data_IF_898679410507
#
_entry.id   IF_898679410507
#
_cell.length_a   1.000
_cell.length_b   1.000
_cell.length_c   1.000
_cell.angle_alpha   90.00
_cell.angle_beta   90.00
_cell.angle_gamma   90.00
#
_symmetry.space_group_name_H-M   'P 1'
#
loop_
_entity.id
_entity.type
_entity.pdbx_description
1 polymer ?
#
# COMPACT_ATOMS: atom_id res chain seq x y z
N UNK A 1 -16.79 10.88 15.74
CA UNK A 1 -15.59 9.40 15.49
C UNK A 1 -15.16 9.25 16.99
N UNK A 2 -15.32 7.62 17.69
CA UNK A 2 -15.02 7.28 18.31
C UNK A 2 -13.19 7.32 18.58
N UNK A 3 -12.41 7.01 19.92
CA UNK A 3 -11.40 7.33 19.59
C UNK A 3 -10.39 5.87 18.53
N UNK A 4 -11.29 4.75 18.55
CA UNK A 4 -11.22 3.56 17.73
C UNK A 4 -11.19 3.97 16.56
N UNK A 5 -12.34 4.40 15.77
CA UNK A 5 -12.21 4.53 14.44
C UNK A 5 -11.49 5.59 13.89
N UNK A 6 -10.85 6.30 15.06
CA UNK A 6 -9.72 7.94 14.40
C UNK A 6 -8.82 7.32 14.22
N UNK A 7 -8.19 6.17 15.15
CA UNK A 7 -6.52 5.48 15.20
C UNK A 7 -6.75 4.51 13.72
N UNK A 8 -7.68 3.69 13.08
CA UNK A 8 -7.97 2.83 11.63
C UNK A 8 -7.74 3.67 11.00
N UNK A 9 -8.42 5.16 10.85
CA UNK A 9 -8.53 5.68 9.62
C UNK A 9 -7.07 7.01 9.59
N UNK A 10 -6.34 6.97 10.32
CA UNK A 10 -4.86 7.14 10.72
C UNK A 10 -3.90 6.09 9.80
N UNK A 11 -4.03 5.02 10.17
CA UNK A 11 -3.20 4.15 9.61
C UNK A 11 -3.37 4.19 7.88
N UNK A 12 -4.78 4.40 7.53
CA UNK A 12 -5.36 4.55 6.13
C UNK A 12 -4.61 5.22 5.52
N UNK A 13 -4.46 6.76 6.31
CA UNK A 13 -4.18 7.78 5.57
C UNK A 13 -3.10 7.65 5.40
N UNK A 14 -2.14 7.61 6.60
CA UNK A 14 -0.46 7.05 6.19
C UNK A 14 -0.34 5.92 5.00
N UNK A 15 -1.16 5.05 4.97
CA UNK A 15 -0.74 4.15 3.54
C UNK A 15 -1.09 5.01 2.57
N UNK A 16 -2.05 5.63 2.34
CA UNK A 16 -2.01 6.62 1.00
C UNK A 16 -1.21 7.56 0.89
N UNK A 17 -0.82 7.64 1.95
CA UNK A 17 0.75 8.72 1.80
C UNK A 17 1.91 7.90 1.47
N UNK A 18 2.17 6.85 1.42
CA UNK A 18 3.00 6.27 0.91
C UNK A 18 2.49 6.05 -0.64
N UNK A 19 1.22 5.48 -1.09
CA UNK A 19 1.63 5.85 -2.14
C UNK A 19 1.43 6.73 -2.97
N UNK A 20 1.13 7.94 -2.52
CA UNK A 20 1.24 9.39 -3.45
C UNK A 20 2.75 9.30 -3.77
N UNK A 21 3.23 8.96 -2.54
CA UNK A 21 4.72 8.94 -2.83
C UNK A 21 5.57 8.28 -3.98
N UNK A 22 4.68 7.35 -4.33
CA UNK A 22 5.33 5.89 -5.45
C UNK A 22 4.33 6.26 -6.70
N UNK A 23 3.56 7.12 -6.57
CA UNK A 23 2.68 7.71 -7.99
C UNK A 23 3.64 9.48 -8.37
N UNK A 24 4.35 9.85 -7.18
CA UNK A 24 5.24 10.83 -7.52
C UNK A 24 6.38 10.78 -8.22
N UNK A 25 7.13 9.15 -7.92
CA UNK A 25 8.24 8.78 -8.05
C UNK A 25 8.38 8.61 -9.55
N UNK A 26 6.97 7.33 -10.04
CA UNK A 26 6.65 7.49 -11.24
C UNK A 26 6.55 8.41 -12.51
N UNK A 27 5.87 9.41 -12.20
CA UNK A 27 5.74 10.68 -12.72
C UNK A 27 6.73 11.49 -13.17
N UNK A 28 7.83 11.46 -11.89
CA UNK A 28 9.10 11.91 -11.99
C UNK A 28 9.93 11.21 -12.87
N UNK A 29 9.91 10.10 -13.12
CA UNK A 29 10.75 9.00 -13.93
C UNK A 29 10.33 9.37 -15.57
N UNK A 30 8.41 9.61 -15.61
CA UNK A 30 8.32 9.97 -16.55
C UNK A 30 8.64 11.02 -17.19
N UNK A 31 8.54 12.15 -16.61
CA UNK A 31 9.06 13.35 -16.85
C UNK A 31 10.61 14.01 -17.56
N UNK A 32 11.35 13.08 -16.74
CA UNK A 32 12.52 12.89 -17.25
C UNK A 32 13.29 11.98 -17.96
N UNK A 33 11.97 11.27 -18.84
CA UNK A 33 12.58 9.94 -19.65
C UNK A 33 13.37 9.29 -18.96
N UNK A 34 13.41 8.99 -17.70
CA UNK A 34 14.24 8.40 -16.71
C UNK A 34 13.79 6.43 -17.31
N UNK A 35 14.60 5.79 -17.29
CA UNK A 35 14.47 4.43 -17.16
C UNK A 35 15.00 3.60 -16.01
N UNK A 36 14.43 3.02 -15.04
CA UNK A 36 15.40 2.99 -13.86
C UNK A 36 15.61 1.01 -13.98
N UNK A 37 16.58 0.84 -13.40
CA UNK A 37 17.21 -0.38 -13.62
C UNK A 37 15.83 -1.52 -12.79
N UNK A 38 15.65 -3.27 -12.89
CA UNK A 38 14.74 -3.55 -12.54
C UNK A 38 14.38 -3.65 -11.14
N UNK A 39 15.70 -3.67 -10.11
CA UNK A 39 15.58 -3.39 -8.49
C UNK A 39 15.14 -1.91 -8.23
N UNK A 40 15.26 -1.15 -9.03
CA UNK A 40 14.84 0.30 -8.52
C UNK A 40 13.82 0.68 -9.16
N UNK A 41 13.30 -0.07 -10.04
CA UNK A 41 11.57 0.02 -10.51
C UNK A 41 10.54 -0.91 -9.63
N UNK A 42 10.90 -2.12 -9.29
CA UNK A 42 10.51 -2.87 -8.09
C UNK A 42 9.99 -1.96 -6.74
N UNK A 43 10.95 -1.49 -6.44
CA UNK A 43 11.17 -0.46 -4.79
C UNK A 43 9.87 0.24 -4.87
N UNK A 44 9.49 0.69 -5.89
CA UNK A 44 8.26 1.84 -6.79
C UNK A 44 7.10 1.36 -6.44
N UNK A 45 7.09 0.29 -8.12
CA UNK A 45 6.17 -0.61 -8.79
C UNK A 45 5.45 -0.95 -7.96
N UNK A 46 5.51 -1.87 -6.67
CA UNK A 46 4.90 -2.82 -6.04
C UNK A 46 4.30 -2.11 -4.99
N UNK A 47 4.63 -0.73 -5.03
CA UNK A 47 4.29 -0.03 -3.80
C UNK A 47 3.20 0.74 -4.75
N UNK A 48 3.07 1.38 -5.71
CA UNK A 48 2.20 1.77 -6.69
C UNK A 48 0.86 1.11 -7.23
N UNK A 49 1.25 -0.25 -7.21
CA UNK A 49 -0.18 -1.14 -7.17
C UNK A 49 -1.45 -0.66 -6.29
N UNK A 50 -1.32 0.40 -5.04
CA UNK A 50 -1.97 -0.07 -3.92
C UNK A 50 -2.64 -0.75 -3.03
N UNK A 51 -1.73 -2.23 -3.40
CA UNK A 51 -3.01 -3.27 -2.82
C UNK A 51 -2.16 -3.10 -1.11
N UNK A 52 -0.97 -2.58 -0.96
CA UNK A 52 -0.43 -2.20 0.25
C UNK A 52 -1.76 -1.37 1.16
N UNK A 53 -2.02 -0.21 0.49
CA UNK A 53 -3.22 0.94 1.06
C UNK A 53 -4.58 0.19 0.94
N UNK A 54 -4.72 -0.81 0.40
CA UNK A 54 -6.11 -1.22 -0.13
C UNK A 54 -6.60 -2.35 0.69
N UNK A 55 -5.62 -2.74 1.41
CA UNK A 55 -5.29 -4.50 2.15
C UNK A 55 -5.53 -3.40 3.87
N UNK A 56 -4.70 -2.37 3.94
CA UNK A 56 -5.21 -1.31 5.11
C UNK A 56 -5.70 -0.59 5.46
N UNK A 57 -7.10 -0.75 4.39
CA UNK A 57 -8.13 0.74 4.21
C UNK A 57 -9.06 -0.46 4.07
N UNK A 58 -9.33 -1.42 3.72
CA UNK A 58 -10.59 -2.54 4.11
C UNK A 58 -10.37 -3.10 5.73
N UNK A 59 -10.11 -2.89 6.49
CA UNK A 59 -9.53 -3.22 7.83
C UNK A 59 -10.72 -1.75 8.58
N UNK A 60 -10.81 -0.73 7.94
CA UNK A 60 -11.46 0.88 8.77
C UNK A 60 -12.63 -0.02 8.89
N UNK A 61 -13.11 -0.51 8.29
CA UNK A 61 -14.58 -0.63 7.81
C UNK A 61 -15.14 -1.85 8.56
N UNK A 62 -14.04 -2.76 9.18
CA UNK A 62 -14.67 -4.07 9.77
C UNK A 62 -15.03 -3.86 10.96
N UNK A 63 -16.16 -3.93 11.55
CA UNK A 63 -16.96 -3.59 12.17
C UNK A 63 -17.15 -4.50 13.61
N UNK A 64 -16.50 -6.26 13.44
CA UNK A 64 -17.23 -7.39 14.10
C UNK A 64 -16.14 -7.03 15.45
N UNK A 65 -16.27 -7.51 16.65
CA UNK A 65 -15.88 -7.71 17.99
C UNK A 65 -14.41 -7.70 18.13
N UNK A 66 -13.69 -7.30 18.03
CA UNK A 66 -12.41 -6.66 18.04
C UNK A 66 -11.35 -7.44 17.28
N UNK A 67 -11.71 -8.03 16.23
CA UNK A 67 -10.78 -8.95 14.78
C UNK A 67 -9.71 -7.92 15.10
N UNK A 68 -10.17 -6.58 14.25
CA UNK A 68 -9.48 -5.65 14.12
C UNK A 68 -9.19 -4.76 14.86
N UNK A 69 -7.38 -4.94 15.14
CA UNK A 69 -6.91 -4.25 16.47
C UNK A 69 -5.70 -3.49 16.06
N UNK A 70 -5.81 -3.02 16.41
CA UNK A 70 -3.72 -1.83 16.72
C UNK A 70 -3.06 -2.85 15.98
N UNK A 71 -2.79 -4.04 16.37
CA UNK A 71 -1.72 -5.36 16.50
C UNK A 71 -2.17 -5.36 14.70
N UNK A 72 -2.91 -5.49 14.62
CA UNK A 72 -3.69 -5.90 12.57
C UNK A 72 -2.89 -5.17 11.65
N UNK A 73 -3.24 -3.30 12.40
CA UNK A 73 -2.85 -2.86 11.86
C UNK A 73 -1.12 -2.43 11.47
N UNK A 74 -0.59 -2.73 12.51
CA UNK A 74 0.82 -3.00 12.90
C UNK A 74 1.26 -4.14 12.23
N UNK A 75 1.07 -5.03 12.04
CA UNK A 75 1.36 -6.36 11.44
C UNK A 75 1.48 -6.20 9.69
N UNK A 76 0.36 -5.15 9.35
CA UNK A 76 -0.04 -4.89 7.86
C UNK A 76 1.07 -3.98 7.17
N UNK A 77 1.51 -3.07 8.40
CA UNK A 77 2.38 -2.14 7.95
C UNK A 77 4.05 -2.40 7.89
N UNK A 78 3.82 -4.14 8.54
CA UNK A 78 5.41 -4.73 8.97
C UNK A 78 5.59 -5.42 7.45
N UNK A 79 4.69 -5.25 6.24
CA UNK A 79 5.09 -5.84 5.25
C UNK A 79 4.68 -7.10 4.57
N UNK A 80 3.88 -7.73 5.36
CA UNK A 80 3.42 -9.28 5.92
C UNK A 80 3.78 -9.80 4.17
N UNK A 81 3.95 -10.80 3.78
CA UNK A 81 3.91 -12.48 3.23
C UNK A 81 3.24 -12.19 2.07
N UNK A 82 2.06 -11.81 2.65
CA UNK A 82 0.61 -12.13 1.88
C UNK A 82 0.56 -10.56 1.36
N UNK A 83 0.36 -9.76 1.44
CA UNK A 83 0.38 -8.07 1.16
C UNK A 83 1.55 -7.98 0.07
N UNK A 84 2.75 -8.53 0.26
CA UNK A 84 3.74 -8.79 -1.09
C UNK A 84 3.84 -9.18 -2.24
N UNK A 85 2.97 -10.96 -1.73
CA UNK A 85 2.38 -11.22 -2.90
C UNK A 85 2.14 -10.91 -3.86
N UNK A 86 0.87 -10.47 -3.34
CA UNK A 86 -0.13 -9.76 -4.02
C UNK A 86 0.13 -8.57 -4.63
N UNK A 87 0.80 -7.18 -3.88
CA UNK A 87 1.88 -6.87 -4.63
C UNK A 87 2.66 -7.02 -6.20
N UNK A 88 2.96 -8.19 -6.53
CA UNK A 88 3.82 -8.60 -6.84
C UNK A 88 3.03 -9.73 -8.30
N UNK A 89 2.00 -10.20 -7.77
CA UNK A 89 0.59 -10.48 -8.48
C UNK A 89 -0.23 -9.39 -9.41
N UNK A 90 -0.24 -8.63 -8.46
CA UNK A 90 -1.01 -7.62 -9.06
C UNK A 90 0.07 -6.62 -10.25
N UNK A 91 1.55 -6.44 -9.59
CA UNK A 91 2.24 -5.48 -10.85
C UNK A 91 2.62 -6.14 -12.02
N UNK A 92 3.07 -7.45 -12.13
CA UNK A 92 3.18 -8.42 -12.95
C UNK A 92 1.53 -8.55 -14.18
N UNK A 93 0.57 -8.73 -13.28
CA UNK A 93 -0.39 -8.64 -14.65
C UNK A 93 -1.16 -7.84 -15.26
N UNK A 94 -0.68 -6.44 -14.57
CA UNK A 94 -0.88 -4.97 -15.16
C UNK A 94 0.06 -4.60 -15.75
N UNK A 95 1.31 -5.02 -15.87
CA UNK A 95 2.42 -4.75 -16.68
C UNK A 95 2.54 -5.20 -18.29
N UNK A 96 1.73 -6.68 -17.60
CA UNK A 96 1.66 -7.22 -19.70
C UNK A 96 0.16 -7.04 -20.39
N UNK A 97 -0.47 -6.43 -19.48
CA UNK A 97 -1.59 -6.15 -20.23
C UNK A 97 -1.64 -4.62 -21.11
#
# INVERSE_FOLDING_TARGET
MEEEEKYRVHYAKEAMKILVRAYFEEVRWLEQGYTPSLEEYLEVALVSTGYFTLSTTSFVGIMEDNIITKDVFEWVFNHPKIVEASQIICRFMDDIV
#
